data_IF_876241434905
#
_entry.id   IF_876241434905
#
_cell.length_a   1.000
_cell.length_b   1.000
_cell.length_c   1.000
_cell.angle_alpha   90.00
_cell.angle_beta   90.00
_cell.angle_gamma   90.00
#
_symmetry.space_group_name_H-M   'P 1'
#
loop_
_entity.id
_entity.type
_entity.pdbx_description
1 polymer ?
#
# COMPACT_ATOMS: atom_id res chain seq x y z
N UNK A 1 13.38 -22.13 9.55
CA UNK A 1 13.01 -21.55 10.81
C UNK A 1 13.57 -21.19 12.13
N UNK A 2 14.27 -19.76 12.76
CA UNK A 2 15.29 -19.54 13.68
C UNK A 2 13.91 -19.70 15.12
N UNK A 3 14.60 -20.34 16.46
CA UNK A 3 14.08 -20.36 17.67
C UNK A 3 13.17 -19.19 18.27
N UNK A 4 13.57 -17.76 17.89
CA UNK A 4 13.11 -16.59 18.25
C UNK A 4 11.88 -16.59 16.96
N UNK A 5 11.56 -17.13 16.33
CA UNK A 5 10.40 -16.84 14.96
C UNK A 5 9.28 -17.87 15.80
N UNK A 6 9.80 -18.94 16.17
CA UNK A 6 9.10 -19.98 17.08
C UNK A 6 8.48 -19.39 18.12
N UNK A 7 8.91 -18.73 19.28
CA UNK A 7 8.17 -18.33 20.47
C UNK A 7 7.66 -17.42 20.29
N UNK A 8 8.02 -16.31 19.23
CA UNK A 8 6.80 -15.18 18.72
C UNK A 8 5.54 -15.74 17.71
N UNK A 9 5.29 -16.73 17.33
CA UNK A 9 4.41 -17.33 17.01
C UNK A 9 3.37 -18.25 18.09
N UNK A 10 4.64 -19.11 18.98
CA UNK A 10 3.22 -19.81 19.69
C UNK A 10 2.94 -18.29 21.19
N UNK A 11 3.58 -17.33 21.15
CA UNK A 11 2.98 -16.27 21.85
C UNK A 11 1.96 -15.94 21.11
N UNK A 12 1.81 -15.57 19.65
CA UNK A 12 0.58 -15.42 18.87
C UNK A 12 -0.36 -16.42 19.70
N UNK A 13 -0.45 -17.43 18.73
CA UNK A 13 -1.42 -18.86 19.33
C UNK A 13 -2.04 -18.31 20.38
N UNK A 14 -1.92 -18.14 21.52
CA UNK A 14 -2.11 -18.05 23.13
C UNK A 14 -3.13 -16.28 23.20
N UNK A 15 -2.12 -15.41 22.28
CA UNK A 15 -2.81 -14.38 22.94
C UNK A 15 -4.69 -14.07 22.27
N UNK A 16 -5.42 -13.15 22.93
CA UNK A 16 -6.75 -12.72 22.27
C UNK A 16 -6.45 -12.00 21.08
N UNK A 17 -7.82 -12.00 20.65
CA UNK A 17 -7.91 -11.13 19.16
C UNK A 17 -7.86 -9.98 18.99
N UNK A 18 -7.97 -9.03 20.04
CA UNK A 18 -6.99 -7.63 20.59
C UNK A 18 -5.85 -7.83 20.78
N UNK A 19 -5.15 -8.47 21.36
CA UNK A 19 -4.14 -8.30 21.47
C UNK A 19 -2.84 -8.93 20.08
N UNK A 20 -3.49 -9.26 19.60
CA UNK A 20 -3.15 -9.85 18.51
C UNK A 20 -3.15 -8.88 17.31
N UNK A 21 -4.68 -7.96 17.03
CA UNK A 21 -4.32 -7.24 16.67
C UNK A 21 -3.50 -5.85 16.97
N UNK A 22 -3.50 -5.46 18.29
CA UNK A 22 -2.29 -4.75 18.94
C UNK A 22 -1.09 -4.87 18.09
N UNK A 23 -0.30 -6.28 18.52
CA UNK A 23 0.85 -6.50 18.22
C UNK A 23 1.13 -6.43 16.19
N UNK A 24 0.11 -6.95 15.84
CA UNK A 24 0.33 -6.79 14.52
C UNK A 24 0.56 -4.91 13.79
N UNK A 25 -0.26 -4.39 14.79
CA UNK A 25 -0.11 -2.59 14.63
C UNK A 25 1.06 -1.96 14.91
N UNK A 26 1.99 -3.04 15.51
CA UNK A 26 3.20 -2.83 16.22
C UNK A 26 4.39 -2.94 15.01
N UNK A 27 4.00 -4.45 14.82
CA UNK A 27 4.81 -4.94 13.59
C UNK A 27 5.09 -3.68 12.11
N UNK A 28 3.48 -3.74 11.92
CA UNK A 28 2.84 -2.90 10.73
C UNK A 28 4.03 -1.57 11.01
N UNK A 29 4.28 -0.95 12.40
CA UNK A 29 4.31 0.22 12.63
C UNK A 29 6.10 0.53 12.64
N UNK A 30 6.84 -0.74 12.59
CA UNK A 30 8.36 -1.23 12.78
C UNK A 30 9.01 -1.58 11.19
N UNK A 31 7.98 -2.41 10.79
CA UNK A 31 8.31 -2.72 8.61
C UNK A 31 7.77 -2.82 8.41
N UNK A 32 6.86 -1.37 7.95
CA UNK A 32 6.25 -0.54 7.14
C UNK A 32 7.25 -0.46 6.30
N UNK A 33 7.17 -1.15 4.76
CA UNK A 33 8.04 0.12 3.76
C UNK A 33 8.07 1.46 3.93
N UNK A 34 9.33 1.83 4.30
CA UNK A 34 8.92 3.30 3.84
C UNK A 34 9.11 3.55 2.17
N UNK A 35 8.52 5.21 2.40
CA UNK A 35 8.62 4.97 0.49
C UNK A 35 10.02 4.66 0.01
N UNK A 36 10.55 4.82 0.70
CA UNK A 36 12.16 4.80 0.56
C UNK A 36 12.99 3.35 0.32
N UNK A 37 12.02 2.12 0.84
CA UNK A 37 12.01 1.03 0.84
C UNK A 37 11.61 -0.41 -0.41
N UNK A 38 10.28 0.97 -1.28
CA UNK A 38 9.33 0.21 -2.00
C UNK A 38 10.39 0.34 -3.80
N UNK A 39 10.72 -0.86 -4.00
CA UNK A 39 11.37 -1.29 -5.39
C UNK A 39 11.01 -0.19 -6.56
N UNK A 40 11.64 0.64 -6.93
CA UNK A 40 11.20 1.83 -7.91
C UNK A 40 11.54 0.42 -9.18
N UNK A 41 10.19 0.23 -9.92
CA UNK A 41 10.43 -0.42 -10.94
C UNK A 41 9.84 0.26 -12.26
N UNK A 42 10.95 -0.31 -13.29
CA UNK A 42 10.25 0.68 -14.39
C UNK A 42 8.72 0.35 -15.38
N UNK A 43 8.06 1.14 -15.71
CA UNK A 43 6.80 1.05 -16.42
C UNK A 43 6.42 -0.18 -17.21
N UNK A 44 5.81 -1.17 -17.04
CA UNK A 44 5.97 -2.63 -17.96
C UNK A 44 4.69 -1.86 -19.24
N UNK A 45 4.69 -2.94 -19.93
CA UNK A 45 4.01 -2.80 -21.54
C UNK A 45 3.07 -2.39 -21.36
N UNK A 46 2.03 -3.15 -20.59
CA UNK A 46 0.55 -2.02 -20.27
C UNK A 46 0.84 -0.35 -19.33
N UNK A 47 1.72 -0.46 -18.38
CA UNK A 47 1.58 1.03 -17.90
C UNK A 47 2.09 2.00 -19.06
N UNK A 48 3.07 1.77 -19.68
CA UNK A 48 3.06 2.63 -20.79
C UNK A 48 2.37 2.80 -21.69
N UNK A 49 1.56 2.00 -22.50
CA UNK A 49 0.29 1.84 -23.01
C UNK A 49 -0.69 2.50 -22.79
N UNK A 50 -0.96 2.80 -21.22
CA UNK A 50 -1.81 3.44 -20.18
C UNK A 50 -1.59 4.78 -19.97
N UNK A 51 -0.20 4.79 -20.00
CA UNK A 51 0.13 6.35 -20.46
C UNK A 51 0.09 7.17 -21.61
N UNK A 52 0.45 6.31 -22.63
CA UNK A 52 -0.12 7.17 -23.71
C UNK A 52 -1.47 7.01 -24.16
N UNK A 53 -2.24 5.98 -23.82
CA UNK A 53 -4.15 6.40 -24.16
C UNK A 53 -4.01 7.55 -23.00
N UNK A 54 -3.39 8.08 -22.00
CA UNK A 54 -3.88 9.46 -21.30
C UNK A 54 -3.30 10.70 -21.65
N UNK A 55 -2.45 10.50 -22.44
CA UNK A 55 -1.99 11.38 -22.94
C UNK A 55 -2.01 11.62 -24.38
N UNK A 56 -2.75 11.02 -25.13
CA UNK A 56 -3.80 11.37 -26.43
C UNK A 56 -5.40 11.13 -26.20
N UNK A 57 -5.85 11.28 -25.09
CA UNK A 57 -7.18 11.91 -24.53
C UNK A 57 -7.00 12.80 -23.92
N UNK A 58 -7.62 14.21 -24.75
CA UNK A 58 -8.15 15.22 -24.28
C UNK A 58 -8.82 15.73 -23.16
N UNK A 59 -9.57 14.88 -22.67
CA UNK A 59 -10.29 14.65 -21.53
C UNK A 59 -9.39 14.64 -20.26
N UNK A 60 -8.46 13.48 -20.32
CA UNK A 60 -7.57 13.49 -19.63
C UNK A 60 -6.55 14.53 -19.08
N UNK A 61 -7.04 15.73 -20.19
CA UNK A 61 -5.74 16.84 -19.34
C UNK A 61 -6.48 17.85 -18.69
N UNK A 62 -7.95 17.94 -18.93
CA UNK A 62 -8.84 18.77 -18.05
C UNK A 62 -9.07 18.23 -16.57
N UNK A 63 -8.69 19.44 -16.02
CA UNK A 63 -9.04 18.93 -14.30
C UNK A 63 -10.30 20.01 -13.87
N UNK A 64 -11.56 19.42 -13.46
CA UNK A 64 -12.31 20.08 -12.89
C UNK A 64 -11.69 20.95 -11.73
N UNK A 65 -11.81 22.14 -11.40
CA UNK A 65 -11.55 22.48 -9.95
C UNK A 65 -12.47 21.85 -8.96
N UNK A 66 -12.50 22.09 -7.31
CA UNK A 66 -13.06 20.99 -6.57
C UNK A 66 -13.86 22.09 -6.23
N UNK A 67 -14.09 23.35 -6.21
CA UNK A 67 -15.45 24.09 -6.12
C UNK A 67 -16.36 24.08 -7.17
N UNK A 68 -15.72 23.65 -8.47
CA UNK A 68 -16.78 23.32 -9.37
C UNK A 68 -17.85 21.60 -9.56
N UNK A 69 -16.96 21.27 -8.88
CA UNK A 69 -17.23 19.37 -8.88
C UNK A 69 -19.02 19.93 -8.15
N UNK A 70 -19.88 19.27 -8.33
CA UNK A 70 -21.30 18.74 -7.77
C UNK A 70 -20.81 17.72 -6.89
N UNK A 71 -20.92 17.70 -5.36
CA UNK A 71 -20.47 16.53 -4.92
C UNK A 71 -21.96 15.68 -4.43
N UNK A 72 -23.06 14.86 -4.95
CA UNK A 72 -23.85 14.46 -4.25
C UNK A 72 -24.02 13.81 -3.11
#
# INVERSE_FOLDING_TARGET
MTPVKEKIIGAVTVMTDNDAESFWKLIEKKYAPSWEDIEEEEPDSIDIQMLEAIRNDPDCHEFTNEKDIEWD
#
